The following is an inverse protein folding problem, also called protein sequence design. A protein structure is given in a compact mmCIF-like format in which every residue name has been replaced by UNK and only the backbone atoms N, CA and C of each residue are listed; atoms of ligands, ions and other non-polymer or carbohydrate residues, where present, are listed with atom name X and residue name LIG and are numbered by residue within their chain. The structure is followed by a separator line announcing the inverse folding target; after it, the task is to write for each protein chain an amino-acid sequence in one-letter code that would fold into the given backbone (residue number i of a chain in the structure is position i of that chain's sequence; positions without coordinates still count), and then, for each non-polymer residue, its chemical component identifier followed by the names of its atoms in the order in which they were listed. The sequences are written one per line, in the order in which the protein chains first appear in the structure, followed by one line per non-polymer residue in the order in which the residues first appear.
data_IF_602848845141
#
_entry.id   IF_602848845141
#
_cell.length_a   1.000
_cell.length_b   1.000
_cell.length_c   1.000
_cell.angle_alpha   90.00
_cell.angle_beta   90.00
_cell.angle_gamma   90.00
#
_symmetry.space_group_name_H-M   'P 1'
#
loop_
_entity.id
_entity.type
_entity.pdbx_description
1 polymer ?
#
# COMPACT_ATOMS: atom_id res chain seq x y z
N UNK A 1 54.19 28.18 39.63
CA UNK A 1 52.73 28.56 38.69
C UNK A 1 52.72 28.20 38.31
N UNK A 2 50.76 27.61 37.87
CA UNK A 2 50.12 27.58 37.71
C UNK A 2 49.63 26.87 36.43
N UNK A 3 48.76 26.19 36.51
CA UNK A 3 48.12 25.39 35.31
C UNK A 3 46.91 25.64 35.03
N UNK A 4 46.62 26.24 33.77
CA UNK A 4 45.30 26.74 33.04
C UNK A 4 44.52 25.93 32.75
N UNK A 5 43.29 25.13 33.40
CA UNK A 5 42.29 24.67 33.15
C UNK A 5 41.71 25.34 32.27
N UNK A 6 41.01 25.25 31.01
CA UNK A 6 40.36 25.60 30.01
C UNK A 6 39.00 24.39 30.27
N UNK A 7 38.01 24.98 30.98
CA UNK A 7 36.61 24.47 31.04
C UNK A 7 36.04 25.04 29.49
N UNK A 8 35.62 24.48 28.35
CA UNK A 8 34.23 24.62 27.76
C UNK A 8 32.71 23.74 27.83
N UNK A 9 31.92 25.06 28.26
CA UNK A 9 30.49 24.93 28.54
C UNK A 9 29.93 24.18 27.42
N UNK A 10 29.36 23.01 27.37
CA UNK A 10 28.21 22.13 26.26
C UNK A 10 26.85 23.57 26.23
N UNK A 11 26.52 23.81 25.34
CA UNK A 11 25.52 24.64 25.14
C UNK A 11 24.46 23.47 24.76
N UNK A 12 23.61 23.23 24.92
CA UNK A 12 22.25 22.18 24.81
C UNK A 12 21.55 22.97 23.62
N UNK A 13 21.08 22.63 22.90
CA UNK A 13 20.17 23.58 21.89
C UNK A 13 18.72 22.36 22.06
N UNK A 14 17.95 22.59 23.22
CA UNK A 14 16.50 21.73 22.77
C UNK A 14 15.67 22.12 21.78
N UNK A 15 15.62 21.32 20.34
CA UNK A 15 14.58 22.10 19.79
C UNK A 15 13.02 21.20 19.78
N UNK A 16 12.39 21.69 20.48
CA UNK A 16 10.98 21.44 20.63
C UNK A 16 10.26 20.96 19.00
N UNK A 17 10.32 19.70 18.22
CA UNK A 17 9.26 19.82 17.31
C UNK A 17 8.04 19.71 18.12
N UNK A 18 7.31 20.67 17.14
CA UNK A 18 5.64 20.52 17.28
C UNK A 18 5.09 19.58 16.45
N UNK A 19 4.57 18.40 17.17
CA UNK A 19 3.73 17.45 16.66
C UNK A 19 2.62 17.94 16.07
N UNK A 20 2.09 18.77 14.77
CA UNK A 20 0.95 18.57 14.45
C UNK A 20 -0.57 17.58 15.30
N UNK A 21 -0.98 17.78 15.89
CA UNK A 21 -2.34 17.11 16.26
C UNK A 21 -3.80 16.95 15.26
N UNK A 22 -3.98 16.05 14.70
CA UNK A 22 -4.77 15.80 14.17
C UNK A 22 -6.36 15.49 14.80
N UNK A 23 -7.39 16.15 15.02
CA UNK A 23 -8.50 16.34 15.23
C UNK A 23 -9.19 15.26 14.40
N UNK A 24 -9.82 14.21 15.39
CA UNK A 24 -11.16 13.41 13.81
C UNK A 24 -11.87 14.33 14.17
N UNK A 25 -12.85 14.26 13.20
CA UNK A 25 -14.18 15.27 13.00
C UNK A 25 -15.13 13.77 13.06
N UNK A 26 -16.06 14.46 14.01
CA UNK A 26 -16.76 13.77 14.84
C UNK A 26 -18.12 14.03 13.11
N UNK A 27 -19.13 12.72 13.81
CA UNK A 27 -19.63 12.21 12.84
C UNK A 27 -20.95 13.24 12.93
N UNK A 28 -21.77 13.42 11.96
CA UNK A 28 -23.10 13.99 11.80
C UNK A 28 -23.77 13.09 10.76
N UNK A 29 -24.12 12.23 10.88
CA UNK A 29 -24.95 11.17 9.61
C UNK A 29 -27.18 11.75 10.32
N UNK A 30 -27.27 12.52 9.33
CA UNK A 30 -28.55 12.55 9.39
C UNK A 30 -29.17 11.39 8.62
N UNK A 31 -29.95 10.36 9.07
CA UNK A 31 -30.69 9.63 8.54
C UNK A 31 -32.35 10.23 8.29
N UNK A 32 -32.55 10.74 6.92
CA UNK A 32 -34.19 10.93 6.20
C UNK A 32 -34.87 9.76 6.42
N UNK A 33 -35.71 9.32 7.22
CA UNK A 33 -36.56 8.64 7.21
C UNK A 33 -37.33 8.95 5.81
N UNK A 34 -37.28 8.02 5.12
CA UNK A 34 -38.87 8.27 3.87
C UNK A 34 -40.19 7.09 4.33
N UNK A 35 -41.02 7.94 4.90
CA UNK A 35 -42.54 6.94 5.12
C UNK A 35 -42.81 6.75 3.08
N UNK A 36 -43.04 5.73 3.14
CA UNK A 36 -43.74 4.76 1.93
C UNK A 36 -44.90 4.73 2.53
N UNK A 37 -45.76 5.35 2.18
CA UNK A 37 -47.19 5.56 1.87
C UNK A 37 -48.25 3.97 1.06
N UNK A 38 -49.37 4.05 2.22
CA UNK A 38 -50.24 2.02 1.97
C UNK A 38 -50.34 2.04 0.48
N UNK A 39 -51.26 0.98 0.74
CA UNK A 39 -50.93 -0.31 -0.82
C UNK A 39 -52.95 0.55 -1.01
N UNK A 40 -53.76 -0.24 -2.21
CA UNK A 40 -54.00 -1.65 -2.79
C UNK A 40 -54.04 -2.23 -3.68
N UNK A 41 -53.45 -3.60 -4.53
CA UNK A 41 -54.68 -4.03 -5.61
C UNK A 41 -54.22 -5.74 -5.21
N UNK A 42 -55.56 -6.58 -4.57
CA UNK A 42 -55.62 -8.02 -5.53
C UNK A 42 -55.39 -9.59 -4.64
N UNK A 43 -55.92 -9.92 -4.54
CA UNK A 43 -55.52 -11.54 -3.66
C UNK A 43 -54.93 -12.40 -4.50
N UNK A 44 -54.26 -13.00 -3.80
CA UNK A 44 -54.31 -14.72 -3.88
C UNK A 44 -53.09 -15.45 -3.30
N UNK A 45 -53.79 -15.65 -1.98
CA UNK A 45 -52.46 -17.04 -1.75
C UNK A 45 -51.18 -17.13 -0.73
N UNK A 46 -50.76 -18.16 0.07
CA UNK A 46 -51.04 -19.02 1.32
C UNK A 46 -49.80 -19.31 1.87
N UNK A 47 -49.94 -19.15 3.17
CA UNK A 47 -49.17 -20.23 4.08
C UNK A 47 -47.91 -20.18 4.63
N UNK A 48 -47.34 -19.82 5.67
CA UNK A 48 -46.34 -19.92 6.04
C UNK A 48 -45.66 -19.06 7.67
N UNK A 49 -45.79 -19.91 8.64
CA UNK A 49 -45.63 -19.04 10.23
C UNK A 49 -44.03 -19.59 10.02
N UNK A 50 -43.68 -19.13 11.76
CA UNK A 50 -42.10 -18.90 11.67
C UNK A 50 -41.57 -19.73 12.36
N UNK A 51 -39.83 -19.27 12.51
CA UNK A 51 -38.80 -18.66 13.76
C UNK A 51 -37.59 -19.00 13.72
N UNK A 52 -36.97 -17.64 14.28
CA UNK A 52 -35.52 -17.78 15.44
C UNK A 52 -34.30 -18.60 14.70
N UNK A 53 -33.57 -18.12 14.50
CA UNK A 53 -32.07 -17.91 14.19
C UNK A 53 -31.55 -16.90 14.99
N UNK A 54 -31.18 -16.34 16.14
CA UNK A 54 -29.94 -15.50 16.46
C UNK A 54 -29.21 -15.02 16.08
N UNK A 55 -28.89 -13.90 16.15
CA UNK A 55 -27.61 -12.95 16.46
C UNK A 55 -26.35 -13.96 16.18
N UNK A 56 -25.15 -13.33 15.60
CA UNK A 56 -24.25 -12.38 16.08
C UNK A 56 -23.31 -11.89 14.83
N UNK A 57 -23.08 -10.33 14.96
CA UNK A 57 -21.86 -9.37 14.05
C UNK A 57 -20.56 -9.95 14.30
N UNK A 58 -20.01 -10.09 12.82
CA UNK A 58 -18.88 -9.44 12.90
C UNK A 58 -18.49 -8.67 11.66
N UNK A 59 -17.87 -7.55 12.19
CA UNK A 59 -17.56 -6.19 11.35
C UNK A 59 -16.46 -6.70 9.99
N UNK A 60 -17.23 -6.52 9.14
CA UNK A 60 -16.51 -6.61 8.15
C UNK A 60 -15.82 -5.29 7.77
N UNK A 61 -14.38 -5.45 8.73
CA UNK A 61 -13.57 -4.30 8.62
C UNK A 61 -13.59 -3.56 7.21
N UNK A 62 -13.75 -2.26 7.30
CA UNK A 62 -13.61 -1.25 6.11
C UNK A 62 -12.33 -0.74 6.33
N UNK A 63 -11.10 -2.07 5.80
CA UNK A 63 -9.98 -1.58 5.03
C UNK A 63 -10.09 -1.02 3.86
N UNK A 64 -9.32 0.55 3.97
CA UNK A 64 -9.83 1.42 2.81
C UNK A 64 -8.78 1.00 1.79
N UNK A 65 -9.77 -0.26 0.46
CA UNK A 65 -8.73 -1.11 -0.24
C UNK A 65 -8.26 -0.16 -0.92
N UNK A 66 -7.84 0.28 -1.04
CA UNK A 66 -6.49 0.72 -2.15
C UNK A 66 -6.49 -0.10 -3.44
N UNK A 67 -7.55 0.58 -4.23
CA UNK A 67 -7.85 -0.23 -5.49
C UNK A 67 -6.63 -1.98 -5.81
N UNK A 68 -7.39 -3.00 -5.36
CA UNK A 68 -7.03 -3.91 -5.46
C UNK A 68 -7.26 -4.51 -7.23
N UNK A 69 -5.91 -4.41 -8.09
CA UNK A 69 -5.77 -4.83 -9.27
C UNK A 69 -6.65 -6.45 -9.47
N UNK A 70 -7.28 -7.19 -9.29
CA UNK A 70 -8.15 -7.98 -9.27
C UNK A 70 -8.28 -8.49 -10.74
N UNK A 71 -7.04 -9.04 -10.99
CA UNK A 71 -6.74 -10.05 -12.47
C UNK A 71 -5.50 -9.27 -13.12
N UNK A 72 -4.66 -8.36 -12.31
CA UNK A 72 -3.59 -7.81 -13.34
C UNK A 72 -2.27 -8.95 -13.04
N UNK A 73 -1.91 -9.45 -13.97
CA UNK A 73 -0.66 -10.45 -14.04
C UNK A 73 0.22 -9.43 -14.40
N UNK A 74 1.26 -10.00 -12.82
CA UNK A 74 2.63 -9.30 -12.82
C UNK A 74 3.50 -9.74 -13.43
N UNK A 75 4.48 -9.30 -14.62
CA UNK A 75 5.26 -10.17 -14.99
C UNK A 75 5.24 -11.19 -15.48
N UNK A 76 4.32 -11.65 -16.01
CA UNK A 76 3.66 -13.39 -16.63
C UNK A 76 3.06 -14.17 -15.30
N UNK A 77 3.87 -13.82 -14.26
CA UNK A 77 3.83 -14.70 -13.05
C UNK A 77 3.40 -14.81 -11.49
N UNK A 78 3.14 -13.51 -11.44
CA UNK A 78 2.41 -13.01 -10.48
C UNK A 78 0.42 -12.38 -10.65
N UNK A 79 0.22 -13.19 -9.29
CA UNK A 79 -1.58 -12.70 -9.93
C UNK A 79 -1.81 -11.66 -8.39
N UNK A 80 -2.70 -10.94 -8.58
CA UNK A 80 -3.53 -10.24 -7.35
C UNK A 80 -2.75 -9.16 -6.72
N UNK A 81 -1.68 -8.64 -7.17
CA UNK A 81 -0.42 -7.88 -6.71
C UNK A 81 -1.26 -6.81 -6.13
N UNK A 82 -0.78 -6.37 -4.91
CA UNK A 82 -1.25 -4.98 -3.87
C UNK A 82 -0.19 -4.57 -3.52
N UNK A 83 -0.18 -2.96 -3.07
CA UNK A 83 0.44 -2.34 -2.04
C UNK A 83 -0.09 -2.48 -0.76
N UNK A 84 0.70 -2.75 0.14
CA UNK A 84 0.23 -3.24 2.07
C UNK A 84 1.07 -2.10 2.87
N UNK A 85 1.24 -1.88 3.85
CA UNK A 85 2.11 -1.49 4.66
C UNK A 85 1.44 -0.17 5.34
N UNK A 86 -0.29 0.05 5.26
CA UNK A 86 -1.18 0.55 5.91
C UNK A 86 -0.77 1.74 5.97
N UNK A 87 -0.33 2.59 5.19
CA UNK A 87 0.44 3.70 5.01
C UNK A 87 1.41 4.30 6.07
N UNK A 88 2.08 3.05 6.69
CA UNK A 88 3.32 3.55 7.91
C UNK A 88 4.62 3.58 7.10
N UNK A 89 5.59 4.50 7.54
CA UNK A 89 6.60 4.97 6.83
C UNK A 89 7.84 3.56 7.20
N UNK A 90 8.45 3.70 6.05
CA UNK A 90 9.22 2.37 5.97
C UNK A 90 8.60 0.93 5.74
N UNK A 91 7.16 0.88 5.62
CA UNK A 91 6.53 -0.04 5.53
C UNK A 91 5.72 -0.74 4.32
N UNK A 92 5.61 0.34 3.20
CA UNK A 92 5.24 -0.27 1.63
C UNK A 92 5.78 -1.24 1.21
N UNK A 93 5.07 -2.36 1.32
CA UNK A 93 5.08 -4.06 0.28
C UNK A 93 4.31 -3.96 -0.42
N UNK A 94 5.09 -4.20 -1.44
CA UNK A 94 4.52 -5.30 -2.37
C UNK A 94 3.74 -6.51 -2.05
N UNK A 95 2.86 -7.43 -2.59
CA UNK A 95 2.24 -8.52 -2.08
C UNK A 95 1.60 -9.24 -3.53
N UNK A 96 1.19 -10.30 -3.54
CA UNK A 96 0.59 -10.83 -4.29
C UNK A 96 0.86 -12.58 -4.54
N UNK A 97 0.50 -12.97 -5.40
CA UNK A 97 0.84 -14.60 -5.59
C UNK A 97 1.83 -14.88 -6.45
N UNK A 98 2.93 -15.59 -6.56
CA UNK A 98 3.54 -15.74 -7.39
C UNK A 98 3.69 -17.02 -7.85
N UNK A 99 3.96 -17.79 -9.15
CA UNK A 99 4.29 -19.12 -9.20
C UNK A 99 5.92 -19.35 -9.76
N UNK A 100 5.98 -20.66 -9.04
CA UNK A 100 7.65 -21.18 -9.32
C UNK A 100 7.81 -21.93 -10.76
N UNK A 101 9.25 -22.48 -10.62
CA UNK A 101 9.35 -23.00 -12.17
C UNK A 101 8.65 -24.92 -11.73
N UNK A 102 8.11 -24.77 -10.75
CA UNK A 102 7.40 -26.29 -11.13
C UNK A 102 5.52 -25.74 -11.14
N UNK A 103 5.32 -24.69 -11.02
CA UNK A 103 3.83 -24.29 -11.61
C UNK A 103 3.03 -24.33 -9.98
N UNK A 104 3.91 -24.02 -9.02
CA UNK A 104 3.21 -24.20 -7.64
C UNK A 104 3.47 -22.43 -7.73
N UNK A 105 1.93 -21.97 -6.77
CA UNK A 105 1.43 -21.04 -6.19
C UNK A 105 2.30 -20.75 -4.74
N UNK A 106 3.11 -19.35 -4.43
CA UNK A 106 3.33 -18.98 -3.70
C UNK A 106 2.58 -17.91 -2.90
N UNK A 107 2.51 -17.74 -1.59
CA UNK A 107 1.99 -16.07 -1.44
C UNK A 107 3.15 -15.37 -1.14
N UNK A 108 3.12 -14.08 -1.69
CA UNK A 108 4.77 -13.47 -1.54
C UNK A 108 4.65 -11.87 -0.74
N UNK A 109 5.37 -11.22 -0.10
CA UNK A 109 5.65 -9.94 0.12
C UNK A 109 7.10 -9.06 0.01
N UNK A 110 7.33 -8.13 -0.63
CA UNK A 110 8.23 -7.54 -0.30
C UNK A 110 8.28 -5.75 0.03
N UNK A 111 8.69 -5.71 1.15
CA UNK A 111 9.29 -4.32 1.32
C UNK A 111 9.87 -3.28 0.08
N UNK A 112 9.31 -2.67 -0.62
CA UNK A 112 9.73 -2.09 -1.30
C UNK A 112 11.06 -0.58 -0.76
N UNK A 113 11.01 -0.58 0.37
CA UNK A 113 12.16 0.46 0.69
C UNK A 113 13.55 -0.09 0.74
N UNK A 114 13.33 -1.57 0.93
CA UNK A 114 14.57 -2.13 0.53
C UNK A 114 15.47 -1.81 -0.94
N UNK A 115 14.67 -1.32 -2.06
CA UNK A 115 15.13 -0.98 -3.78
C UNK A 115 14.74 0.25 -3.89
N UNK A 116 13.63 0.88 -3.51
CA UNK A 116 13.08 2.36 -3.62
C UNK A 116 13.58 3.31 -3.02
N UNK A 117 14.06 4.27 -3.64
CA UNK A 117 14.44 5.82 -2.89
C UNK A 117 13.78 6.99 -3.77
N UNK A 118 13.92 7.90 -3.16
CA UNK A 118 13.89 9.08 -3.81
C UNK A 118 14.95 9.88 -4.36
N UNK A 119 15.33 9.93 -5.51
CA UNK A 119 16.23 11.13 -6.03
C UNK A 119 15.60 12.07 -6.16
N UNK A 120 15.74 13.06 -6.04
CA UNK A 120 15.48 14.57 -6.15
C UNK A 120 13.92 14.81 -6.41
N UNK A 121 13.22 14.27 -6.18
CA UNK A 121 11.44 14.18 -6.05
C UNK A 121 11.27 13.14 -6.87
N UNK A 122 11.76 11.90 -7.63
CA UNK A 122 11.31 11.02 -8.53
C UNK A 122 11.39 9.44 -7.88
N UNK A 123 11.32 8.62 -8.17
CA UNK A 123 11.27 7.50 -7.71
C UNK A 123 12.24 6.94 -8.74
N UNK A 124 13.22 6.31 -7.71
CA UNK A 124 14.16 5.46 -8.43
C UNK A 124 14.24 4.22 -8.15
N UNK A 125 15.23 3.79 -8.38
CA UNK A 125 15.88 2.26 -8.02
C UNK A 125 17.45 2.10 -7.29
N UNK A 126 17.51 2.35 -5.95
CA UNK A 126 19.01 1.76 -5.21
C UNK A 126 19.10 0.90 -3.82
N UNK A 127 19.93 0.94 -3.68
CA UNK A 127 20.21 -0.25 -2.64
C UNK A 127 20.32 0.09 -1.33
N UNK A 128 20.17 1.67 -0.90
CA UNK A 128 19.59 2.34 0.51
C UNK A 128 17.84 2.95 -0.10
N UNK A 129 16.97 2.03 -0.41
CA UNK A 129 15.18 2.40 -0.41
C UNK A 129 15.35 3.21 0.68
N UNK A 130 14.48 4.31 0.95
CA UNK A 130 13.34 4.36 1.92
C UNK A 130 12.30 5.24 1.10
N UNK A 131 11.72 5.50 -0.02
CA UNK A 131 10.81 6.70 -1.25
C UNK A 131 10.03 6.91 -0.21
N UNK A 132 9.12 5.76 0.94
CA UNK A 132 8.04 6.08 1.44
C UNK A 132 7.58 6.92 2.80
N UNK A 133 9.28 7.68 2.78
CA UNK A 133 9.04 8.87 4.03
C UNK A 133 8.95 9.87 3.26
N UNK A 134 8.80 10.08 2.11
CA UNK A 134 8.48 11.73 0.99
C UNK A 134 7.43 11.02 -0.06
N UNK A 135 7.30 9.89 -0.13
CA UNK A 135 6.75 9.60 -1.67
C UNK A 135 5.45 9.05 -1.55
N UNK A 136 4.22 10.17 -1.53
CA UNK A 136 2.93 9.43 -0.84
C UNK A 136 1.60 10.32 -1.11
N UNK A 137 0.63 9.73 -1.67
CA UNK A 137 -0.06 8.11 -1.54
C UNK A 137 1.31 7.77 -2.41
N UNK A 138 0.53 6.03 -2.52
CA UNK A 138 1.39 5.21 -3.46
C UNK A 138 0.29 3.91 -4.08
N UNK A 139 0.03 4.08 -5.50
CA UNK A 139 -0.92 3.18 -5.85
C UNK A 139 -0.15 2.22 -7.42
N UNK A 140 -1.03 1.29 -7.82
CA UNK A 140 -0.01 0.15 -8.73
C UNK A 140 -1.07 0.38 -10.09
N UNK A 141 -0.51 0.52 -11.48
CA UNK A 141 -1.20 0.94 -12.36
C UNK A 141 -0.20 -0.43 -13.34
N UNK A 142 -1.07 -0.97 -14.43
CA UNK A 142 -0.38 -1.47 -15.79
C UNK A 142 0.75 -0.47 -16.38
N UNK A 143 1.63 -0.90 -16.50
CA UNK A 143 2.25 -0.44 -17.62
C UNK A 143 1.88 0.16 -19.05
N UNK A 144 2.47 1.37 -19.15
CA UNK A 144 1.92 2.14 -20.38
C UNK A 144 2.46 1.26 -21.77
N UNK A 145 3.17 0.80 -21.53
CA UNK A 145 3.20 -0.35 -23.13
C UNK A 145 2.25 -1.07 -23.20
N UNK A 146 1.96 -1.20 -24.31
CA UNK A 146 1.13 -1.89 -24.92
C UNK A 146 0.75 -3.45 -24.53
N UNK A 147 0.40 -4.59 -24.25
CA UNK A 147 0.91 -5.63 -24.25
C UNK A 147 1.96 -6.16 -23.53
N UNK A 148 2.65 -5.18 -22.37
CA UNK A 148 3.70 -5.63 -21.21
C UNK A 148 2.65 -6.07 -19.69
N UNK A 149 3.21 -6.83 -19.79
CA UNK A 149 2.50 -7.83 -17.95
C UNK A 149 3.23 -6.84 -16.76
N UNK A 150 4.32 -6.19 -17.29
CA UNK A 150 5.08 -5.08 -16.02
C UNK A 150 3.84 -4.28 -15.58
N UNK A 151 4.09 -3.80 -14.44
CA UNK A 151 3.54 -2.47 -13.50
C UNK A 151 4.26 -1.12 -13.15
N UNK A 152 3.66 -0.23 -13.01
CA UNK A 152 3.81 1.06 -12.15
C UNK A 152 3.42 1.02 -11.35
N UNK A 153 4.62 1.56 -10.40
CA UNK A 153 4.31 2.41 -8.68
C UNK A 153 4.21 3.97 -9.03
N UNK A 154 3.15 4.31 -9.11
CA UNK A 154 2.73 5.56 -9.15
C UNK A 154 2.78 6.14 -7.76
N UNK A 155 2.96 7.13 -7.53
CA UNK A 155 3.41 8.26 -6.03
C UNK A 155 3.40 9.58 -6.40
N UNK A 156 2.99 10.56 -5.06
CA UNK A 156 3.54 11.59 -4.87
C UNK A 156 4.63 12.12 -4.32
N UNK A 157 5.27 13.19 -4.14
CA UNK A 157 6.31 13.84 -3.75
C UNK A 157 5.75 15.12 -3.23
N UNK A 158 5.85 15.78 -2.29
CA UNK A 158 5.20 17.13 -1.63
C UNK A 158 6.94 18.05 -2.16
N UNK A 159 6.55 18.91 -3.32
CA UNK A 159 7.54 20.14 -3.39
C UNK A 159 7.90 21.32 -2.55
N UNK A 160 8.62 21.71 -2.31
CA UNK A 160 9.01 22.73 -1.37
C UNK A 160 7.74 23.81 -1.11
N UNK A 161 6.78 23.94 -2.41
CA UNK A 161 5.77 24.98 -1.61
C UNK A 161 4.43 23.77 -1.40
N UNK A 162 4.91 22.32 -0.97
CA UNK A 162 3.63 21.60 -0.21
C UNK A 162 2.52 21.04 -1.28
N UNK A 163 3.28 21.30 -2.59
CA UNK A 163 2.37 20.72 -3.96
C UNK A 163 2.86 19.08 -4.32
N UNK A 164 1.82 18.57 -4.47
CA UNK A 164 2.15 17.21 -5.34
C UNK A 164 2.77 17.20 -6.39
N UNK A 165 3.82 16.59 -6.61
CA UNK A 165 4.38 16.10 -8.07
C UNK A 165 4.58 15.10 -8.22
N UNK A 166 3.80 14.68 -9.30
CA UNK A 166 3.66 13.00 -9.72
C UNK A 166 4.83 12.57 -10.08
N UNK A 167 5.02 11.16 -9.61
CA UNK A 167 6.27 10.35 -10.14
C UNK A 167 5.65 8.48 -10.60
N UNK A 168 6.58 8.24 -11.55
CA UNK A 168 6.67 7.03 -11.36
C UNK A 168 7.30 5.84 -11.59
N UNK A 169 7.57 4.99 -11.42
CA UNK A 169 8.29 3.66 -11.72
C UNK A 169 8.12 2.68 -11.72
N UNK A 170 8.55 1.96 -12.93
CA UNK A 170 8.63 0.20 -13.73
C UNK A 170 8.74 0.10 -13.09
N UNK A 171 8.24 -1.56 -12.51
CA UNK A 171 8.83 -2.93 -12.33
C UNK A 171 8.17 -3.93 -12.76
N UNK A 172 9.25 -4.81 -12.98
CA UNK A 172 8.76 -6.55 -13.70
C UNK A 172 10.20 -6.80 -14.38
N UNK A 173 9.92 -7.31 -16.02
CA UNK A 173 11.25 -7.73 -16.67
C UNK A 173 11.29 -7.24 -17.66
N UNK A 174 10.91 -5.85 -17.90
CA UNK A 174 11.19 -4.72 -19.10
C UNK A 174 11.55 -4.00 -18.21
N UNK A 175 11.98 -3.78 -16.99
CA UNK A 175 12.40 -2.44 -16.09
C UNK A 175 14.03 -2.44 -16.34
N UNK A 176 14.86 -2.06 -16.81
CA UNK A 176 16.27 -1.59 -17.13
C UNK A 176 16.93 -1.62 -15.95
N UNK A 177 16.63 -2.22 -15.29
CA UNK A 177 17.46 -1.80 -13.77
C UNK A 177 17.60 -3.56 -12.86
N UNK A 178 19.01 -3.32 -12.31
CA UNK A 178 19.12 -5.18 -12.18
C UNK A 178 18.71 -4.94 -10.68
N UNK A 179 18.50 -3.56 -10.04
CA UNK A 179 17.57 -3.93 -8.64
C UNK A 179 15.66 -3.79 -8.79
N UNK A 180 15.08 -4.18 -9.90
CA UNK A 180 14.22 -3.92 -10.16
C UNK A 180 13.56 -4.84 -9.93
N UNK A 181 11.95 -4.57 -9.14
CA UNK A 181 11.31 -5.19 -8.60
C UNK A 181 11.04 -6.63 -9.53
N UNK A 182 10.93 -7.95 -9.12
CA UNK A 182 10.33 -8.97 -10.49
C UNK A 182 10.09 -10.42 -9.29
N UNK A 183 9.63 -11.24 -10.06
CA UNK A 183 9.57 -12.64 -9.81
C UNK A 183 10.16 -12.93 -10.11
N UNK A 184 11.03 -14.33 -9.09
CA UNK A 184 12.16 -15.07 -9.21
C UNK A 184 11.44 -15.93 -8.28
N UNK A 185 11.05 -17.41 -8.92
CA UNK A 185 10.63 -18.47 -8.51
C UNK A 185 9.52 -18.31 -7.15
N UNK A 186 8.45 -18.17 -7.59
CA UNK A 186 7.48 -17.99 -6.52
C UNK A 186 7.77 -17.00 -5.30
N UNK A 187 8.88 -16.08 -5.94
CA UNK A 187 9.22 -15.06 -4.45
C UNK A 187 9.02 -13.55 -5.40
N UNK A 188 8.57 -12.16 -4.47
CA UNK A 188 9.10 -11.13 -5.41
C UNK A 188 10.43 -10.76 -4.64
N UNK A 189 11.25 -10.42 -5.61
CA UNK A 189 12.81 -10.09 -5.43
C UNK A 189 12.98 -8.63 -6.25
N UNK A 190 14.13 -7.80 -5.37
CA UNK A 190 14.67 -6.54 -5.94
C UNK A 190 16.14 -6.66 -5.68
N UNK A 191 17.08 -6.87 -6.97
CA UNK A 191 18.57 -6.67 -6.43
C UNK A 191 18.85 -8.44 -5.87
N UNK A 192 19.52 -8.05 -4.38
CA UNK A 192 20.05 -9.18 -3.68
C UNK A 192 18.88 -9.34 -2.09
N UNK A 193 17.74 -8.27 -2.35
CA UNK A 193 16.53 -8.61 -1.20
C UNK A 193 15.68 -9.26 -1.96
N UNK A 194 15.51 -10.45 -1.41
CA UNK A 194 14.39 -11.22 -1.27
C UNK A 194 13.07 -11.32 -0.64
N UNK A 195 12.32 -11.07 -0.69
CA UNK A 195 11.11 -11.30 -0.20
C UNK A 195 10.40 -12.18 0.78
N UNK A 196 9.46 -12.46 1.30
CA UNK A 196 9.12 -13.32 2.13
C UNK A 196 7.91 -14.27 1.75
N UNK A 197 7.60 -15.61 1.56
CA UNK A 197 6.90 -16.57 1.03
C UNK A 197 6.11 -17.54 1.65
N UNK A 198 5.10 -18.23 1.37
CA UNK A 198 4.79 -18.78 2.16
C UNK A 198 3.92 -19.46 0.93
N UNK A 199 3.49 -21.15 1.21
CA UNK A 199 2.81 -21.87 0.08
C UNK A 199 0.89 -21.58 0.15
N UNK A 200 0.40 -21.63 -0.92
CA UNK A 200 -1.16 -21.18 -1.58
C UNK A 200 -1.27 -22.87 -0.89
N UNK A 201 -2.46 -22.60 0.27
CA UNK A 201 -3.15 -24.08 0.22
C UNK A 201 -4.58 -24.20 -0.16
#
# INVERSE_FOLDING_TARGET
MQLARLLVSAVAIGAAAAIPQWKPAERASQARSVEGRTTPVGPDAIIGIPSAGNQLSTTQDDTSTIAGLDGTVFAGQCKGVTLGGDGKVGKTTLKGQCVDSKGTWWTTSLNLNRCVADHDGALAYDEQGNFDARCRPCILADAEQAGSDDILLKCNFLDHTGMPKYTKLEMGFQANNTLAVKPKNGRLVCGNHQGDTSPVF
#
